data_IF_330615611145
#
_entry.id   IF_330615611145
#
_cell.length_a   1.000
_cell.length_b   1.000
_cell.length_c   1.000
_cell.angle_alpha   90.00
_cell.angle_beta   90.00
_cell.angle_gamma   90.00
#
_symmetry.space_group_name_H-M   'P 1'
#
loop_
_entity.id
_entity.type
_entity.pdbx_description
1 polymer ?
#
# COMPACT_ATOMS: atom_id res chain seq x y z
N UNK A 1 2.93 12.21 -16.72
CA UNK A 1 3.51 12.97 -15.15
C UNK A 1 3.22 11.83 -13.81
N UNK A 2 4.36 11.79 -12.69
CA UNK A 2 4.45 10.97 -12.32
C UNK A 2 3.66 11.58 -10.62
N UNK A 3 3.18 12.42 -10.57
CA UNK A 3 2.48 13.28 -9.36
C UNK A 3 1.28 12.93 -8.62
N UNK A 4 0.65 12.42 -9.50
CA UNK A 4 -0.38 12.01 -8.55
C UNK A 4 0.12 10.70 -8.07
N UNK A 5 0.94 9.57 -8.07
CA UNK A 5 1.41 8.68 -7.57
C UNK A 5 2.45 9.01 -6.99
N UNK A 6 3.32 10.33 -6.65
CA UNK A 6 3.85 10.57 -5.70
C UNK A 6 3.21 11.42 -4.68
N UNK A 7 2.50 11.81 -5.14
CA UNK A 7 1.50 12.84 -4.07
C UNK A 7 1.03 11.64 -2.87
N UNK A 8 0.09 10.72 -3.77
CA UNK A 8 -0.06 9.69 -2.92
C UNK A 8 0.92 8.84 -1.70
N UNK A 9 1.87 8.47 -2.06
CA UNK A 9 3.13 8.30 -1.48
C UNK A 9 3.15 8.89 -0.32
N UNK A 10 3.56 10.55 -0.63
CA UNK A 10 4.30 11.79 0.06
C UNK A 10 3.17 11.70 1.46
N UNK A 11 1.71 11.48 1.12
CA UNK A 11 0.79 11.06 2.00
C UNK A 11 1.14 9.93 2.78
N UNK A 12 1.34 9.28 2.25
CA UNK A 12 1.34 7.94 3.28
C UNK A 12 2.39 8.34 4.26
N UNK A 13 3.72 8.34 3.94
CA UNK A 13 4.73 8.80 4.55
C UNK A 13 4.58 9.82 5.65
N UNK A 14 4.07 10.51 5.27
CA UNK A 14 3.50 11.69 6.27
C UNK A 14 2.92 11.22 7.17
N UNK A 15 1.31 10.65 7.00
CA UNK A 15 1.06 10.17 7.81
C UNK A 15 0.69 8.76 8.26
N UNK A 16 1.57 8.44 8.42
CA UNK A 16 1.12 6.40 8.09
C UNK A 16 -0.03 5.80 9.29
N UNK A 17 0.11 6.58 10.26
CA UNK A 17 -1.12 6.42 11.33
C UNK A 17 -2.82 6.75 11.02
N UNK A 18 -2.61 7.73 9.55
CA UNK A 18 -3.63 8.53 9.22
C UNK A 18 -4.19 7.55 8.45
N UNK A 19 -3.62 6.99 7.66
CA UNK A 19 -3.96 5.95 6.44
C UNK A 19 -4.82 5.59 6.09
N UNK A 20 -5.91 5.60 5.58
CA UNK A 20 -6.99 4.65 5.32
C UNK A 20 -6.71 3.40 4.18
N UNK A 21 -7.58 2.38 4.10
CA UNK A 21 -6.60 1.37 3.36
C UNK A 21 -7.56 1.79 1.82
N UNK A 22 -8.24 2.64 2.08
CA UNK A 22 -8.42 3.18 0.27
C UNK A 22 -7.15 4.22 0.06
N UNK A 23 -6.81 4.98 1.10
CA UNK A 23 -5.26 5.36 0.68
C UNK A 23 -4.73 4.32 0.01
N UNK A 24 -3.79 3.17 0.89
CA UNK A 24 -2.86 2.37 0.47
C UNK A 24 -3.08 1.80 -0.77
N UNK A 25 -4.45 1.34 -0.94
CA UNK A 25 -4.56 0.77 -2.16
C UNK A 25 -4.55 1.10 -3.01
N UNK A 26 -4.35 2.47 -3.37
CA UNK A 26 -4.43 3.39 -4.89
C UNK A 26 -3.13 3.61 -5.02
N UNK A 27 -2.26 3.93 -3.71
CA UNK A 27 -0.97 3.85 -3.85
C UNK A 27 0.01 2.70 -4.53
N UNK A 28 -0.71 1.15 -3.92
CA UNK A 28 -0.19 -0.15 -4.51
C UNK A 28 -0.54 -0.12 -6.09
N UNK A 29 -1.87 0.42 -6.18
CA UNK A 29 -2.24 0.03 -7.63
C UNK A 29 -1.70 0.92 -8.78
N UNK A 30 -1.11 2.05 -8.18
CA UNK A 30 -0.23 2.60 -8.60
C UNK A 30 0.93 2.07 -9.24
N UNK A 31 1.49 1.26 -8.01
CA UNK A 31 2.82 0.63 -8.41
C UNK A 31 2.73 -0.58 -9.36
N UNK A 32 1.39 -1.15 -9.39
CA UNK A 32 1.04 -2.22 -10.45
C UNK A 32 0.85 -3.57 -9.57
N UNK A 33 0.43 -3.21 -8.18
CA UNK A 33 0.26 -3.72 -7.08
C UNK A 33 -1.58 -4.61 -7.43
N UNK A 34 -2.23 -5.70 -7.42
CA UNK A 34 -3.61 -5.79 -7.63
C UNK A 34 -3.92 -6.19 -6.41
N UNK A 35 -5.07 -6.07 -5.95
CA UNK A 35 -5.67 -6.99 -5.05
C UNK A 35 -6.19 -8.02 -5.12
N UNK A 36 -5.67 -8.89 -5.04
CA UNK A 36 -5.59 -10.31 -5.44
C UNK A 36 -6.97 -11.37 -4.91
N UNK A 37 -6.75 -11.06 -3.65
CA UNK A 37 -7.92 -11.71 -2.79
C UNK A 37 -8.33 -11.18 -1.20
N UNK A 38 -9.36 -11.27 -0.64
CA UNK A 38 -9.77 -10.89 0.38
C UNK A 38 -9.80 -12.11 1.54
N UNK A 39 -9.08 -12.38 2.59
CA UNK A 39 -9.87 -14.03 3.43
C UNK A 39 -10.08 -13.08 4.60
N UNK A 40 -10.92 -12.81 5.35
CA UNK A 40 -11.54 -12.30 6.35
C UNK A 40 -10.60 -11.07 6.54
N UNK A 41 -10.02 -10.70 7.28
CA UNK A 41 -9.68 -9.07 7.57
C UNK A 41 -8.00 -8.62 6.57
N UNK A 42 -7.66 -10.41 5.89
CA UNK A 42 -6.60 -10.14 5.39
C UNK A 42 -6.84 -9.65 3.50
N UNK A 43 -5.75 -8.60 3.51
CA UNK A 43 -6.56 -8.26 1.57
C UNK A 43 -5.02 -8.74 1.35
N UNK A 44 -5.06 -9.27 0.34
CA UNK A 44 -3.59 -10.05 -0.40
C UNK A 44 -3.79 -8.90 -1.78
N UNK A 45 -2.19 -8.49 -1.51
CA UNK A 45 -1.97 -8.04 -2.74
C UNK A 45 -0.91 -8.45 -3.39
N UNK A 46 -0.74 -8.82 -4.84
CA UNK A 46 -0.13 -9.74 -5.47
C UNK A 46 0.48 -8.20 -7.16
N UNK A 47 2.27 -9.03 -7.15
CA UNK A 47 2.84 -7.68 -8.25
C UNK A 47 3.77 -9.30 -8.75
N UNK A 48 3.60 -9.97 -9.43
CA UNK A 48 4.32 -11.07 -10.25
C UNK A 48 4.21 -12.13 -9.48
N UNK A 49 5.23 -12.06 -8.70
CA UNK A 49 5.81 -13.09 -7.57
C UNK A 49 5.94 -12.23 -6.29
N UNK A 50 5.38 -10.40 -6.29
CA UNK A 50 5.59 -10.49 -4.95
C UNK A 50 4.25 -10.07 -4.28
N UNK A 51 4.37 -10.81 -3.08
CA UNK A 51 3.20 -10.70 -2.37
C UNK A 51 2.88 -10.00 -0.88
N UNK A 52 1.98 -9.18 -0.88
CA UNK A 52 2.07 -8.24 0.77
C UNK A 52 0.74 -8.51 0.87
N UNK A 53 0.74 -8.75 2.28
CA UNK A 53 -0.88 -9.22 3.12
C UNK A 53 -0.88 -7.54 3.88
N UNK A 54 -1.78 -7.39 4.20
CA UNK A 54 -2.47 -6.31 4.96
C UNK A 54 -3.71 -6.94 5.79
N UNK A 55 -3.43 -6.67 7.09
CA UNK A 55 -4.79 -6.94 8.10
C UNK A 55 -5.30 -5.90 8.31
N UNK A 56 -6.58 -5.43 7.57
CA UNK A 56 -7.66 -4.48 7.60
C UNK A 56 -8.51 -4.54 8.42
N UNK A 57 -9.07 -3.37 9.30
CA UNK A 57 -10.13 -3.57 10.49
C UNK A 57 -10.62 -2.27 10.44
N UNK A 58 -11.84 -1.93 10.14
CA UNK A 58 -13.16 -0.93 9.59
C UNK A 58 -12.21 0.33 8.86
N UNK A 59 -11.61 -0.30 7.51
CA UNK A 59 -10.64 0.42 6.94
C UNK A 59 -9.80 1.03 7.10
N UNK A 60 -9.16 0.87 8.28
CA UNK A 60 -7.83 0.51 9.07
C UNK A 60 -7.17 -0.08 9.35
N UNK A 61 -5.88 0.39 9.42
CA UNK A 61 -4.28 -0.99 9.17
C UNK A 61 -3.61 -0.52 10.48
N UNK A 62 -2.60 -1.51 11.22
CA UNK A 62 -1.57 -0.93 11.91
C UNK A 62 -0.81 0.10 11.02
N UNK A 63 -0.22 0.91 11.13
CA UNK A 63 1.02 1.89 10.79
C UNK A 63 1.99 1.39 10.17
N UNK A 64 2.76 -0.15 10.92
CA UNK A 64 3.70 -0.86 10.44
C UNK A 64 3.32 -1.71 8.96
N UNK A 65 2.00 -1.92 8.68
CA UNK A 65 1.45 -2.21 7.38
C UNK A 65 2.60 -1.21 6.54
N UNK A 66 1.53 0.29 7.09
CA UNK A 66 2.09 1.59 5.49
C UNK A 66 3.05 1.44 5.39
N UNK A 67 4.04 1.34 6.78
CA UNK A 67 5.71 1.96 6.60
C UNK A 67 5.91 0.81 5.77
N UNK A 68 5.81 -0.67 5.74
CA UNK A 68 5.96 -1.64 4.94
C UNK A 68 6.23 -1.55 3.55
N UNK A 69 4.50 -0.93 3.07
CA UNK A 69 3.97 -0.42 2.29
C UNK A 69 5.25 0.05 0.79
N UNK A 70 5.56 1.36 2.14
CA UNK A 70 6.40 2.42 1.38
C UNK A 70 7.55 2.09 0.88
N UNK A 71 8.64 0.92 2.03
CA UNK A 71 9.53 0.61 1.76
C UNK A 71 9.70 -0.20 0.57
N UNK A 72 8.36 -1.53 0.21
CA UNK A 72 8.25 -2.19 -0.68
C UNK A 72 8.61 -1.21 -2.26
N UNK A 73 7.74 0.17 -1.99
CA UNK A 73 7.21 0.52 -3.26
C UNK A 73 8.40 1.55 -3.86
N UNK A 74 9.42 2.31 -2.43
CA UNK A 74 10.82 2.37 -2.62
C UNK A 74 11.81 1.84 -3.26
N UNK A 75 12.14 0.67 -2.24
CA UNK A 75 12.61 -0.16 -3.10
C UNK A 75 12.57 -0.35 -4.72
N UNK A 76 11.25 -0.26 -5.06
CA UNK A 76 11.34 -0.77 -6.21
C UNK A 76 11.58 0.45 -7.26
N UNK A 77 11.16 1.63 -7.02
CA UNK A 77 11.50 2.91 -7.46
C UNK A 77 13.12 2.60 -7.91
N UNK A 78 13.64 2.84 -6.50
CA UNK A 78 15.63 2.85 -6.81
C UNK A 78 16.32 1.45 -7.81
N UNK A 79 15.44 1.08 -8.47
CA UNK A 79 16.14 0.39 -9.27
C UNK A 79 16.14 0.45 -10.83
#
# INVERSE_FOLDING_TARGET
MAKKQERGLERLKQSPHNATFADLRAVLEEEGFVLDRIAGSHHVFRRGAAIFVVPVHNNRMKSVYVKRAIAIIEDTKER
#
